data_IF_036781745378
#
_entry.id   IF_036781745378
#
_cell.length_a   1.000
_cell.length_b   1.000
_cell.length_c   1.000
_cell.angle_alpha   90.00
_cell.angle_beta   90.00
_cell.angle_gamma   90.00
#
_symmetry.space_group_name_H-M   'P 1'
#
loop_
_entity.id
_entity.type
_entity.pdbx_description
1 polymer ?
#
# COMPACT_ATOMS: atom_id res chain seq x y z
N UNK A 1 26.91 -12.16 -37.30
CA UNK A 1 25.82 -13.03 -36.93
C UNK A 1 25.88 -13.54 -35.64
N UNK A 2 25.20 -12.82 -34.63
CA UNK A 2 25.25 -13.60 -33.09
C UNK A 2 24.10 -13.49 -32.70
N UNK A 3 23.32 -14.61 -33.05
CA UNK A 3 21.63 -14.74 -32.51
C UNK A 3 21.65 -15.18 -30.78
N UNK A 4 21.78 -13.97 -30.11
CA UNK A 4 21.56 -14.02 -28.80
C UNK A 4 19.99 -14.88 -28.43
N UNK A 5 20.52 -16.42 -27.98
CA UNK A 5 19.43 -17.72 -27.89
C UNK A 5 18.80 -16.85 -26.57
N UNK A 6 17.73 -15.98 -26.48
CA UNK A 6 16.74 -15.98 -24.90
C UNK A 6 16.23 -17.27 -25.22
N UNK A 7 16.73 -17.70 -23.85
CA UNK A 7 15.70 -19.25 -23.49
C UNK A 7 14.05 -18.53 -23.13
N UNK A 8 13.18 -18.88 -23.54
CA UNK A 8 11.68 -18.84 -23.76
C UNK A 8 11.75 -18.72 -21.53
N UNK A 9 12.00 -17.70 -20.96
CA UNK A 9 11.34 -17.68 -19.71
C UNK A 9 10.18 -18.62 -19.68
N UNK A 10 10.34 -19.76 -18.62
CA UNK A 10 9.33 -20.49 -18.28
C UNK A 10 8.22 -19.60 -18.12
N UNK A 11 6.99 -19.60 -18.45
CA UNK A 11 5.72 -18.86 -18.27
C UNK A 11 5.61 -18.95 -16.57
N UNK A 12 6.24 -17.82 -16.14
CA UNK A 12 5.76 -18.13 -14.35
C UNK A 12 4.84 -17.89 -13.76
N UNK A 13 4.58 -19.53 -13.10
CA UNK A 13 3.27 -19.83 -12.51
C UNK A 13 2.65 -18.31 -11.88
N UNK A 14 1.40 -18.61 -11.75
CA UNK A 14 0.62 -17.66 -11.21
C UNK A 14 0.95 -16.81 -9.49
N UNK A 15 1.87 -17.82 -8.90
CA UNK A 15 2.08 -17.12 -7.74
C UNK A 15 3.23 -16.35 -7.68
N UNK A 16 3.88 -15.85 -9.05
CA UNK A 16 5.47 -15.45 -8.91
C UNK A 16 4.96 -13.95 -9.16
N UNK A 17 3.78 -13.42 -10.43
CA UNK A 17 3.59 -12.16 -10.35
C UNK A 17 2.96 -11.90 -9.09
N UNK A 18 2.30 -12.11 -8.30
CA UNK A 18 1.64 -12.27 -7.21
C UNK A 18 2.68 -11.41 -5.98
N UNK A 19 3.87 -12.49 -5.99
CA UNK A 19 5.08 -12.17 -4.91
C UNK A 19 5.30 -11.11 -5.19
N UNK A 20 5.44 -10.72 -6.77
CA UNK A 20 6.26 -9.28 -7.41
C UNK A 20 5.58 -8.03 -6.78
N UNK A 21 4.46 -8.33 -7.10
CA UNK A 21 3.20 -7.15 -6.34
C UNK A 21 3.46 -6.75 -5.45
N UNK A 22 2.94 -7.29 -4.44
CA UNK A 22 2.99 -7.76 -3.16
C UNK A 22 4.45 -6.85 -2.51
N UNK A 23 5.59 -7.29 -3.03
CA UNK A 23 6.88 -6.84 -3.07
C UNK A 23 6.98 -5.07 -3.48
N UNK A 24 6.62 -5.21 -4.43
CA UNK A 24 6.41 -3.96 -4.99
C UNK A 24 5.84 -2.91 -4.00
N UNK A 25 4.62 -3.69 -3.44
CA UNK A 25 3.64 -2.36 -2.49
C UNK A 25 4.75 -2.02 -1.18
N UNK A 26 5.46 -3.36 -0.76
CA UNK A 26 6.21 -3.21 0.55
C UNK A 26 7.38 -2.18 0.00
N UNK A 27 8.30 -1.74 -1.06
CA UNK A 27 9.21 -1.24 -1.48
C UNK A 27 8.62 0.27 -1.66
N UNK A 28 7.26 0.22 -2.15
CA UNK A 28 6.74 1.49 -2.10
C UNK A 28 6.71 2.37 -0.61
N UNK A 29 6.49 1.61 -0.22
CA UNK A 29 5.76 1.93 1.54
C UNK A 29 7.19 2.66 2.14
N UNK A 30 8.30 1.33 1.66
CA UNK A 30 9.80 2.25 2.01
C UNK A 30 10.68 3.30 1.61
N UNK A 31 9.66 3.39 0.31
CA UNK A 31 10.11 4.53 -0.33
C UNK A 31 9.48 5.89 -0.02
N UNK A 32 8.17 5.39 0.09
CA UNK A 32 7.30 6.85 0.74
C UNK A 32 7.74 7.46 1.98
N UNK A 33 8.65 6.51 3.03
CA UNK A 33 9.88 6.87 4.06
C UNK A 33 10.66 7.60 3.94
N UNK A 34 10.86 7.51 2.62
CA UNK A 34 12.23 8.31 2.19
C UNK A 34 12.08 10.24 2.04
N UNK A 35 10.75 10.39 1.68
CA UNK A 35 10.04 11.15 2.19
C UNK A 35 10.24 11.95 3.52
N UNK A 36 11.19 13.11 3.34
CA UNK A 36 10.94 13.80 4.73
C UNK A 36 9.54 14.26 5.56
N UNK A 37 8.27 14.86 4.61
CA UNK A 37 7.01 15.45 4.82
C UNK A 37 6.34 14.03 5.58
N UNK A 38 6.48 12.51 4.31
CA UNK A 38 5.68 11.66 5.01
C UNK A 38 6.13 11.24 6.49
N UNK A 39 7.52 10.93 6.45
CA UNK A 39 8.25 10.22 7.48
C UNK A 39 7.73 11.19 8.49
N UNK A 40 8.24 12.50 8.77
CA UNK A 40 7.48 13.66 10.01
C UNK A 40 6.26 13.40 10.36
N UNK A 41 5.15 13.33 9.04
CA UNK A 41 4.09 13.15 9.88
C UNK A 41 3.18 11.83 9.98
N UNK A 42 4.16 10.40 9.75
CA UNK A 42 3.81 9.48 10.25
C UNK A 42 4.51 9.65 11.77
N UNK A 43 6.00 9.75 12.02
CA UNK A 43 6.26 10.07 13.09
C UNK A 43 5.99 11.15 14.65
N UNK A 44 4.96 11.94 13.70
CA UNK A 44 4.34 13.09 14.80
C UNK A 44 2.54 12.93 15.02
N UNK A 45 2.00 11.81 14.49
CA UNK A 45 0.76 11.71 14.03
C UNK A 45 0.78 10.12 14.37
N UNK A 46 1.17 9.99 15.68
CA UNK A 46 1.28 8.71 16.89
C UNK A 46 -0.09 7.13 16.53
N UNK A 47 -0.34 7.37 15.38
CA UNK A 47 -1.88 6.20 14.85
C UNK A 47 -2.73 6.41 14.36
N UNK A 48 -3.44 7.63 14.42
CA UNK A 48 -4.88 8.46 14.21
C UNK A 48 -4.93 9.48 12.39
N UNK A 49 -4.16 9.52 11.87
CA UNK A 49 -4.97 10.71 10.84
C UNK A 49 -3.69 10.31 9.61
N UNK A 50 -2.41 9.84 9.64
CA UNK A 50 -2.32 8.84 8.23
C UNK A 50 -1.00 7.71 9.03
N UNK A 51 -1.46 6.65 9.28
CA UNK A 51 -0.87 5.51 9.54
C UNK A 51 -0.67 5.26 7.79
N UNK A 52 0.89 4.43 7.32
CA UNK A 52 0.96 4.46 6.08
C UNK A 52 0.37 2.71 6.00
N UNK A 53 -0.15 2.74 4.72
CA UNK A 53 -1.01 1.14 4.16
C UNK A 53 -0.68 0.85 3.59
N UNK A 54 -0.47 -0.67 3.26
CA UNK A 54 -0.29 -1.46 1.95
C UNK A 54 -1.16 -2.73 1.62
N UNK A 55 -2.08 -2.00 0.55
CA UNK A 55 -3.09 -2.78 -0.06
C UNK A 55 -2.70 -3.67 -1.00
N UNK A 56 -3.41 -4.83 -1.24
CA UNK A 56 -2.76 -5.67 -2.87
C UNK A 56 -3.89 -6.36 -3.08
N UNK A 57 -4.89 -5.32 -3.99
CA UNK A 57 -5.76 -6.17 -4.89
C UNK A 57 -6.44 -7.03 -5.63
N UNK A 58 -6.28 -8.49 -5.10
CA UNK A 58 -6.45 -9.37 -6.37
C UNK A 58 -7.75 -9.55 -6.87
N UNK A 59 -7.73 -8.97 -8.12
CA UNK A 59 -8.80 -8.81 -8.73
C UNK A 59 -9.91 -9.86 -9.18
N UNK A 60 -9.24 -10.94 -9.39
CA UNK A 60 -9.92 -12.50 -9.84
C UNK A 60 -10.72 -13.15 -8.71
N UNK A 61 -10.00 -12.75 -7.38
CA UNK A 61 -10.87 -13.14 -6.35
C UNK A 61 -11.52 -11.96 -5.25
N UNK A 62 -11.37 -10.71 -5.94
CA UNK A 62 -11.92 -9.45 -5.33
C UNK A 62 -11.30 -9.42 -3.77
N UNK A 63 -10.64 -10.12 -3.21
CA UNK A 63 -10.12 -9.44 -2.51
C UNK A 63 -8.97 -8.63 -1.87
N UNK A 64 -9.03 -7.92 -0.88
CA UNK A 64 -7.70 -7.19 -0.11
C UNK A 64 -7.10 -8.00 0.34
N UNK A 65 -5.57 -7.80 0.05
CA UNK A 65 -4.87 -8.29 1.33
C UNK A 65 -3.59 -6.85 1.95
N UNK A 66 -3.76 -6.85 3.48
CA UNK A 66 -3.15 -5.97 4.26
C UNK A 66 -1.82 -6.52 4.38
N UNK A 67 -1.20 -5.23 4.44
CA UNK A 67 0.39 -5.75 4.78
C UNK A 67 0.26 -5.40 6.44
N UNK A 68 0.71 -6.59 6.98
CA UNK A 68 1.03 -6.25 8.50
C UNK A 68 2.16 -6.13 8.93
N UNK A 69 2.60 -5.00 9.10
CA UNK A 69 3.86 -4.35 9.23
C UNK A 69 4.46 -5.13 10.71
N UNK A 70 3.93 -5.77 11.83
CA UNK A 70 4.19 -6.74 12.51
C UNK A 70 4.51 -7.72 12.48
N UNK A 71 3.97 -8.54 11.50
CA UNK A 71 3.94 -9.88 11.08
C UNK A 71 4.82 -9.90 10.11
N UNK A 72 5.42 -8.93 9.13
CA UNK A 72 6.56 -8.99 7.87
C UNK A 72 5.32 -9.31 6.86
N UNK A 73 3.88 -9.39 6.53
CA UNK A 73 3.16 -10.18 5.91
C UNK A 73 2.17 -9.98 5.60
N UNK A 74 1.54 -9.92 4.20
CA UNK A 74 0.19 -9.61 3.31
C UNK A 74 -1.06 -10.98 4.44
N UNK A 75 -2.00 -10.07 4.91
CA UNK A 75 -2.99 -11.12 5.71
C UNK A 75 -4.41 -10.47 4.93
N UNK A 76 -5.23 -11.30 4.59
CA UNK A 76 -6.66 -10.84 4.13
C UNK A 76 -7.50 -9.83 4.74
N UNK A 77 -7.92 -9.16 4.62
CA UNK A 77 -8.53 -7.88 5.60
C UNK A 77 -9.45 -8.36 6.06
N UNK A 78 -10.08 -9.70 5.89
CA UNK A 78 -11.11 -10.15 6.55
C UNK A 78 -10.83 -10.47 7.84
N UNK A 79 -9.63 -10.91 8.11
CA UNK A 79 -8.82 -11.18 9.27
C UNK A 79 -7.48 -10.07 10.01
N UNK A 80 -7.83 -9.05 9.61
CA UNK A 80 -6.56 -7.94 9.88
C UNK A 80 -7.68 -7.03 10.65
N UNK A 81 -7.22 -6.51 12.18
CA UNK A 81 -7.52 -5.81 13.10
C UNK A 81 -7.80 -4.32 12.44
N UNK A 82 -7.22 -4.27 11.40
CA UNK A 82 -7.44 -2.72 11.27
C UNK A 82 -7.49 -2.80 9.66
N UNK A 83 -8.14 -1.81 9.10
CA UNK A 83 -8.21 -1.80 7.11
C UNK A 83 -7.02 -1.45 6.78
N UNK A 84 -5.42 -0.63 7.76
CA UNK A 84 -5.03 -0.08 7.05
C UNK A 84 -5.90 1.45 7.87
N UNK A 85 -6.00 1.35 8.96
CA UNK A 85 -6.56 2.39 9.30
C UNK A 85 -6.39 2.07 11.46
N UNK A 86 -5.69 2.49 11.52
CA UNK A 86 -5.99 2.51 13.50
C UNK A 86 -6.99 3.58 13.73
N UNK A 87 -7.66 3.53 15.02
CA UNK A 87 -9.11 3.82 15.28
C UNK A 87 -9.30 4.78 14.70
N UNK A 88 -9.82 5.51 13.22
CA UNK A 88 -10.37 6.72 13.03
C UNK A 88 -11.68 6.61 13.44
N UNK A 89 -11.42 7.86 14.49
CA UNK A 89 -12.61 8.73 14.90
C UNK A 89 -13.22 8.97 13.41
N UNK A 90 -14.74 8.86 12.84
CA UNK A 90 -15.09 8.90 12.02
C UNK A 90 -15.12 10.11 11.13
N UNK A 91 -14.26 10.14 10.01
CA UNK A 91 -13.50 11.11 9.30
C UNK A 91 -15.12 12.10 8.99
N UNK A 92 -15.45 13.09 9.30
CA UNK A 92 -16.47 13.53 8.97
C UNK A 92 -16.79 13.55 7.16
N UNK A 93 -18.02 13.09 7.18
CA UNK A 93 -18.41 13.13 5.97
C UNK A 93 -18.28 13.31 4.60
N UNK A 94 -17.24 13.33 3.84
CA UNK A 94 -16.85 13.62 2.64
C UNK A 94 -18.41 14.23 2.33
N UNK A 95 -18.74 15.20 2.73
CA UNK A 95 -19.82 15.98 1.85
C UNK A 95 -20.05 17.01 0.19
N UNK A 96 -18.83 16.33 -0.17
CA UNK A 96 -18.70 16.67 -1.83
C UNK A 96 -18.22 18.40 -1.86
N UNK A 97 -18.00 19.09 -0.45
CA UNK A 97 -17.29 20.39 -0.96
C UNK A 97 -15.99 20.44 -1.07
N UNK A 98 -15.73 21.53 -2.36
CA UNK A 98 -14.31 21.22 -2.30
C UNK A 98 -13.57 21.56 -1.55
N UNK A 99 -12.70 21.23 -0.70
CA UNK A 99 -11.53 21.72 0.56
C UNK A 99 -11.00 22.81 -0.50
N UNK A 100 -11.62 24.31 0.00
CA UNK A 100 -10.92 25.20 -0.66
C UNK A 100 -9.78 25.34 -0.22
N UNK A 101 -8.36 25.38 -0.90
CA UNK A 101 -6.86 25.41 -0.57
C UNK A 101 -6.99 27.13 -0.69
N UNK A 102 -6.63 28.04 0.55
CA UNK A 102 -6.25 28.82 0.52
C UNK A 102 -5.38 29.48 -0.36
N UNK A 103 -5.65 30.16 -1.48
CA UNK A 103 -4.29 30.98 -2.10
C UNK A 103 -3.90 32.17 -1.02
N UNK A 104 -2.69 31.41 -0.93
CA UNK A 104 -1.19 32.36 -0.09
C UNK A 104 -1.21 32.90 -1.09
N UNK A 105 -1.27 34.74 -0.69
CA UNK A 105 -1.10 35.79 -1.76
C UNK A 105 0.61 35.91 -2.56
#
# INVERSE_FOLDING_TARGET
MGKETILPAADPGPEVPRRTEQRAVVLLLERLMDYPMVRRRVEQHNLSLPSLHGWHYVIEEGQVHVFDVRGGRFIPSSESAHSGTGPYADAPADDGQPTALPHAL
#
